data_IF_794449764429
#
_entry.id   IF_794449764429
#
_cell.length_a   1.000
_cell.length_b   1.000
_cell.length_c   1.000
_cell.angle_alpha   90.00
_cell.angle_beta   90.00
_cell.angle_gamma   90.00
#
_symmetry.space_group_name_H-M   'P 1'
#
loop_
_entity.id
_entity.type
_entity.pdbx_description
1 polymer ?
#
# COMPACT_ATOMS: atom_id res chain seq x y z
N UNK A 1 -3.37 83.25 0.16
CA UNK A 1 -3.22 82.22 -0.85
C UNK A 1 -3.04 80.89 -0.18
N UNK A 2 -3.36 79.89 -0.35
CA UNK A 2 -3.91 78.57 0.74
C UNK A 2 -2.74 77.61 0.98
N UNK A 3 -2.99 77.13 1.91
CA UNK A 3 -2.01 75.69 1.95
C UNK A 3 -2.80 74.82 2.16
N UNK A 4 -3.08 73.78 1.47
CA UNK A 4 -4.00 72.48 1.49
C UNK A 4 -3.09 71.11 2.24
N UNK A 5 -3.54 71.05 3.24
CA UNK A 5 -3.24 69.68 3.58
C UNK A 5 -3.83 68.43 3.71
N UNK A 6 -3.15 68.24 2.65
CA UNK A 6 -3.72 66.37 2.45
C UNK A 6 -3.80 65.33 3.30
N UNK A 7 -4.60 64.69 3.33
CA UNK A 7 -4.89 64.20 4.25
C UNK A 7 -3.98 62.29 3.98
N UNK A 8 -2.78 62.41 4.75
CA UNK A 8 -2.21 60.71 4.96
C UNK A 8 -3.15 59.42 4.69
N UNK A 9 -3.41 58.79 3.84
CA UNK A 9 -3.71 57.57 3.96
C UNK A 9 -3.16 56.53 4.39
N UNK A 10 -3.07 56.27 5.89
CA UNK A 10 -2.71 54.94 6.45
C UNK A 10 -2.91 53.69 6.15
N UNK A 11 -1.55 53.13 5.20
CA UNK A 11 -2.21 51.47 4.60
C UNK A 11 -2.73 50.37 5.34
N UNK A 12 -3.40 49.89 4.81
CA UNK A 12 -4.35 48.86 5.29
C UNK A 12 -2.92 47.84 6.11
N UNK A 13 -3.45 47.04 7.07
CA UNK A 13 -2.19 46.03 7.90
C UNK A 13 -2.47 44.60 6.93
N UNK A 14 -1.09 44.31 6.71
CA UNK A 14 -0.85 43.27 6.14
C UNK A 14 -1.40 41.80 6.58
N UNK A 15 -2.68 41.31 6.48
CA UNK A 15 -2.44 40.27 6.76
C UNK A 15 -1.61 39.15 6.26
N UNK A 16 -0.39 38.58 7.58
CA UNK A 16 0.50 37.77 6.70
C UNK A 16 -0.42 36.25 7.19
N UNK A 17 -0.33 36.01 6.40
CA UNK A 17 -1.39 34.71 6.77
C UNK A 17 -0.04 33.93 6.41
N UNK A 18 1.18 33.67 7.52
CA UNK A 18 2.07 32.49 7.50
C UNK A 18 1.25 31.66 6.66
N UNK A 19 1.52 30.78 5.14
CA UNK A 19 0.63 29.52 5.26
C UNK A 19 2.34 28.94 5.17
N UNK A 20 3.03 28.84 6.63
CA UNK A 20 3.86 27.86 6.18
C UNK A 20 3.51 26.57 5.65
N UNK A 21 4.57 25.57 5.46
CA UNK A 21 4.31 24.06 5.24
C UNK A 21 3.76 23.15 5.78
N UNK A 22 2.22 23.23 5.01
CA UNK A 22 1.29 22.21 5.36
C UNK A 22 2.24 21.29 5.38
N UNK A 23 2.38 20.96 6.92
CA UNK A 23 2.76 19.24 7.45
C UNK A 23 1.94 18.57 7.57
N UNK A 24 1.21 17.44 6.45
CA UNK A 24 0.03 17.36 6.99
C UNK A 24 -0.27 16.07 8.10
N UNK A 25 -0.65 16.72 8.71
CA UNK A 25 -0.62 16.05 10.31
C UNK A 25 -0.25 14.50 10.30
N UNK A 26 -0.21 13.85 9.98
CA UNK A 26 0.15 12.28 9.51
C UNK A 26 0.85 12.30 7.85
N UNK A 27 1.31 11.55 7.66
CA UNK A 27 1.52 10.88 5.80
C UNK A 27 1.46 9.22 5.99
N UNK A 28 0.74 8.68 5.24
CA UNK A 28 1.13 7.27 5.28
C UNK A 28 2.38 6.85 4.14
N UNK A 29 3.06 6.01 5.08
CA UNK A 29 3.98 5.44 4.69
C UNK A 29 3.51 4.27 4.24
N UNK A 30 4.00 3.95 2.94
CA UNK A 30 4.00 2.38 2.11
C UNK A 30 5.12 1.47 3.15
N UNK A 31 6.03 1.94 3.48
CA UNK A 31 7.03 0.98 3.23
C UNK A 31 6.95 0.53 4.52
N UNK A 32 7.48 -0.57 4.96
CA UNK A 32 7.48 -1.25 6.14
C UNK A 32 6.62 -2.82 6.12
N UNK A 33 6.47 -3.16 6.91
CA UNK A 33 5.73 -4.74 7.61
C UNK A 33 3.73 -4.39 7.54
N UNK A 34 3.29 -5.07 6.89
CA UNK A 34 1.45 -4.97 6.46
C UNK A 34 1.38 -6.61 7.20
N UNK A 35 0.29 -6.54 7.86
CA UNK A 35 -1.06 -8.40 7.83
C UNK A 35 -2.35 -7.83 7.28
N UNK A 36 -2.71 -8.82 6.83
CA UNK A 36 -3.93 -8.42 6.65
C UNK A 36 -4.73 -9.71 7.68
N UNK A 37 -5.68 -9.44 7.24
CA UNK A 37 -7.13 -10.33 8.13
C UNK A 37 -6.89 -11.74 8.18
N UNK A 38 -6.16 -11.75 6.74
CA UNK A 38 -6.19 -13.42 6.76
C UNK A 38 -4.38 -13.84 7.09
N UNK A 39 -4.15 -13.18 7.77
CA UNK A 39 -2.67 -13.38 8.30
C UNK A 39 -1.97 -13.62 7.32
N UNK A 40 -1.91 -13.23 6.13
CA UNK A 40 -0.90 -12.93 4.48
C UNK A 40 -0.17 -11.59 5.41
N UNK A 41 1.46 -11.72 5.26
CA UNK A 41 2.25 -10.63 5.43
C UNK A 41 2.96 -9.83 4.25
N UNK A 42 3.10 -8.88 4.30
CA UNK A 42 3.59 -8.22 3.00
C UNK A 42 4.36 -7.60 3.53
N UNK A 43 5.63 -7.42 2.84
CA UNK A 43 7.32 -6.77 3.33
C UNK A 43 6.99 -5.02 2.08
N UNK A 44 7.07 -3.72 2.08
CA UNK A 44 7.49 -2.97 1.46
C UNK A 44 8.45 -2.20 1.44
N UNK A 45 9.86 -2.69 0.46
CA UNK A 45 10.97 -1.60 0.43
C UNK A 45 10.57 -0.14 0.46
N UNK A 46 11.50 0.80 1.00
CA UNK A 46 11.43 2.34 0.72
C UNK A 46 10.87 2.15 -0.85
N UNK A 47 9.71 3.52 -0.37
CA UNK A 47 9.40 3.87 -1.96
C UNK A 47 10.08 5.23 -2.30
N UNK A 48 10.43 5.14 -3.74
CA UNK A 48 11.14 5.81 -4.43
C UNK A 48 10.76 7.35 -4.58
N UNK A 49 11.13 8.55 -4.91
CA UNK A 49 10.79 9.49 -5.53
C UNK A 49 9.31 9.77 -6.82
N UNK A 50 9.45 8.76 -7.30
CA UNK A 50 7.98 8.48 -8.79
C UNK A 50 7.33 7.73 -8.06
N UNK A 51 7.11 7.47 -6.21
CA UNK A 51 6.25 6.89 -6.23
C UNK A 51 6.50 5.26 -6.31
N UNK A 52 7.46 4.80 -6.58
CA UNK A 52 7.74 3.41 -7.22
C UNK A 52 8.22 2.44 -5.81
N UNK A 53 7.87 1.53 -5.54
CA UNK A 53 7.87 0.78 -4.83
C UNK A 53 8.43 -1.18 -5.25
N UNK A 54 9.23 -1.60 -4.25
CA UNK A 54 9.13 -3.43 -4.43
C UNK A 54 9.03 -3.74 -3.19
N UNK A 55 8.78 -5.40 -2.78
CA UNK A 55 8.50 -5.57 -1.48
C UNK A 55 8.50 -7.28 -2.06
N UNK A 56 8.37 -8.00 -1.20
CA UNK A 56 7.74 -9.58 -0.86
C UNK A 56 6.07 -9.65 -0.22
N UNK A 57 5.85 -10.58 -1.03
CA UNK A 57 4.65 -10.95 -0.16
C UNK A 57 4.56 -12.36 0.32
N UNK A 58 3.69 -12.90 1.31
CA UNK A 58 3.82 -14.52 1.70
C UNK A 58 2.50 -14.73 2.55
N UNK A 59 1.55 -15.14 1.39
CA UNK A 59 0.34 -15.72 1.74
C UNK A 59 0.35 -16.09 3.02
N UNK A 60 -0.75 -16.30 3.14
CA UNK A 60 -1.42 -17.39 4.55
C UNK A 60 -2.06 -18.65 4.28
N UNK A 61 -2.65 -18.10 3.06
CA UNK A 61 -3.68 -19.24 2.28
C UNK A 61 -3.49 -19.13 0.76
N UNK A 62 -3.73 -20.45 0.44
CA UNK A 62 -3.55 -20.64 -1.53
C UNK A 62 -4.77 -21.34 -1.78
N UNK A 63 -4.81 -21.73 -3.10
CA UNK A 63 -5.87 -22.66 -3.75
C UNK A 63 -5.02 -23.32 -4.64
N UNK A 64 -3.95 -23.64 -3.70
CA UNK A 64 -3.10 -24.63 -5.21
C UNK A 64 -2.88 -26.02 -3.68
N UNK A 65 -2.22 -26.84 -4.03
CA UNK A 65 -1.49 -27.78 -2.76
C UNK A 65 -0.09 -27.72 -2.73
N UNK A 66 0.44 -26.67 -3.52
CA UNK A 66 1.81 -26.49 -3.77
C UNK A 66 2.13 -25.39 -2.36
N UNK A 67 3.67 -26.16 -1.68
CA UNK A 67 4.01 -25.06 -0.79
C UNK A 67 3.98 -23.82 -0.85
N UNK A 68 3.57 -22.95 -0.15
CA UNK A 68 3.29 -21.45 0.14
C UNK A 68 5.01 -20.92 0.06
N UNK A 69 5.19 -19.89 -0.62
CA UNK A 69 6.88 -18.89 -0.41
C UNK A 69 6.49 -17.88 -0.89
N UNK A 70 7.17 -17.30 -0.09
CA UNK A 70 7.05 -15.83 -0.26
C UNK A 70 7.59 -15.20 -1.84
N UNK A 71 6.32 -14.44 -2.02
CA UNK A 71 6.81 -14.14 -3.61
C UNK A 71 7.36 -12.12 -3.43
N UNK A 72 7.96 -11.77 -4.93
CA UNK A 72 8.24 -10.74 -5.12
C UNK A 72 6.67 -9.48 -5.49
N UNK A 73 6.53 -8.64 -5.49
CA UNK A 73 5.86 -7.89 -5.45
C UNK A 73 6.73 -6.58 -6.38
N UNK A 74 5.66 -6.15 -6.84
CA UNK A 74 5.99 -4.30 -7.56
C UNK A 74 4.93 -3.65 -7.36
N UNK A 75 5.08 -1.98 -7.30
CA UNK A 75 4.09 -1.12 -7.53
C UNK A 75 4.17 0.08 -7.38
N UNK A 76 3.05 1.02 -7.60
CA UNK A 76 3.65 2.03 -7.54
C UNK A 76 2.40 3.19 -6.79
N UNK A 77 2.80 4.06 -5.80
CA UNK A 77 1.55 4.69 -4.85
C UNK A 77 1.62 6.08 -5.71
N UNK A 78 0.78 7.24 -5.39
CA UNK A 78 0.50 8.65 -5.60
C UNK A 78 1.32 9.38 -4.68
N UNK A 79 1.42 10.57 -5.50
CA UNK A 79 2.70 11.48 -4.85
C UNK A 79 2.02 12.27 -3.32
N UNK A 80 2.64 11.93 -2.44
CA UNK A 80 2.03 12.02 -1.15
C UNK A 80 2.38 13.42 -0.67
N UNK A 81 3.32 14.45 -1.45
CA UNK A 81 3.59 16.09 -0.79
C UNK A 81 2.49 16.35 -0.47
N UNK A 82 1.22 16.45 -1.46
CA UNK A 82 -0.27 17.37 -1.96
C UNK A 82 -1.13 16.24 -0.47
N UNK A 83 -0.93 15.02 -0.38
CA UNK A 83 -1.57 14.14 -0.07
C UNK A 83 -1.46 13.37 0.99
N UNK A 84 -2.15 13.18 2.35
CA UNK A 84 -1.66 12.04 3.67
C UNK A 84 -1.92 10.83 3.08
N UNK A 85 -2.77 10.44 2.19
CA UNK A 85 -3.48 9.22 2.60
C UNK A 85 -3.47 8.62 0.96
N UNK A 86 -2.66 8.13 -0.13
CA UNK A 86 -2.27 7.98 -1.05
C UNK A 86 -3.15 6.79 -1.64
N UNK A 87 -3.56 6.22 -2.78
CA UNK A 87 -4.21 5.61 -3.59
C UNK A 87 -2.97 5.34 -4.31
N UNK A 88 -2.82 3.69 -4.14
CA UNK A 88 -1.93 2.66 -4.83
C UNK A 88 -2.03 1.75 -5.46
N UNK A 89 -1.19 0.94 -5.91
CA UNK A 89 -1.32 -0.73 -6.36
C UNK A 89 -0.29 -1.22 -6.39
N UNK A 90 -0.34 -2.47 -6.65
CA UNK A 90 0.59 -3.71 -7.19
C UNK A 90 0.25 -4.98 -7.45
N UNK A 91 1.16 -5.72 -7.84
CA UNK A 91 1.16 -7.16 -9.03
C UNK A 91 1.95 -7.95 -7.69
N UNK A 92 1.78 -9.04 -7.40
CA UNK A 92 2.52 -10.32 -6.82
C UNK A 92 3.00 -11.25 -7.75
N UNK A 93 3.61 -11.73 -8.35
CA UNK A 93 4.21 -12.57 -8.90
C UNK A 93 4.58 -13.80 -8.02
N UNK A 94 3.29 -14.98 -8.44
CA UNK A 94 3.67 -16.15 -7.47
C UNK A 94 4.15 -17.38 -7.98
N UNK A 95 4.83 -17.41 -9.18
CA UNK A 95 5.81 -17.84 -10.22
C UNK A 95 6.60 -19.30 -9.36
N UNK A 96 7.07 -18.61 -7.99
CA UNK A 96 7.88 -19.84 -6.85
C UNK A 96 6.88 -21.06 -6.75
N UNK A 97 5.27 -20.47 -6.25
CA UNK A 97 4.71 -21.59 -5.77
C UNK A 97 3.23 -21.77 -6.49
N UNK A 98 2.95 -20.69 -7.50
CA UNK A 98 1.92 -21.45 -8.77
C UNK A 98 2.24 -20.28 -10.28
N UNK A 99 1.42 -20.70 -10.98
CA UNK A 99 1.27 -19.60 -12.28
C UNK A 99 0.09 -19.05 -12.16
N UNK A 100 0.44 -18.13 -11.33
CA UNK A 100 -0.67 -17.20 -11.39
C UNK A 100 -0.64 -15.79 -10.95
N UNK A 101 -1.03 -14.53 -10.98
CA UNK A 101 -0.75 -13.43 -10.63
C UNK A 101 -1.39 -12.71 -10.05
N UNK A 102 -1.42 -11.74 -9.06
CA UNK A 102 -2.16 -10.74 -8.30
C UNK A 102 -1.81 -9.44 -7.90
N UNK A 103 -3.14 -8.75 -8.32
CA UNK A 103 -2.89 -7.41 -8.53
C UNK A 103 -3.71 -7.03 -7.60
N UNK A 104 -3.18 -5.79 -6.56
CA UNK A 104 -3.81 -5.31 -5.75
C UNK A 104 -3.87 -3.66 -6.07
N UNK A 105 -5.13 -3.39 -5.49
CA UNK A 105 -5.41 -1.60 -5.45
C UNK A 105 -5.78 -0.88 -4.33
N UNK A 106 -5.63 -0.10 -3.76
CA UNK A 106 -6.16 0.58 -2.56
C UNK A 106 -6.15 2.17 -2.26
N UNK A 107 -6.00 2.42 -1.39
CA UNK A 107 -5.74 3.39 -0.20
C UNK A 107 -5.63 3.40 1.01
N UNK A 108 -4.65 4.06 1.67
CA UNK A 108 -4.00 4.02 2.95
C UNK A 108 -5.00 4.80 3.67
N UNK A 109 -5.53 4.75 5.10
CA UNK A 109 -5.70 5.21 5.96
C UNK A 109 -5.24 5.75 7.36
N UNK A 110 -5.37 6.80 7.43
CA UNK A 110 -5.00 6.70 8.93
C UNK A 110 -5.93 7.28 9.98
N UNK A 111 -6.21 7.13 10.80
CA UNK A 111 -6.68 7.36 12.08
C UNK A 111 -6.95 8.54 13.14
N UNK A 112 -7.59 8.90 13.75
CA UNK A 112 -7.64 10.09 14.34
C UNK A 112 -6.27 9.63 15.13
N UNK A 113 -6.19 8.27 16.08
CA UNK A 113 -5.22 7.90 17.02
C UNK A 113 -3.15 7.71 16.08
N UNK A 114 -3.46 8.34 14.68
CA UNK A 114 -2.27 7.72 13.97
C UNK A 114 -1.86 6.11 13.25
N UNK A 115 -3.22 5.22 13.57
CA UNK A 115 -3.16 4.33 13.04
C UNK A 115 -2.94 4.03 11.62
N UNK A 116 -2.23 3.55 11.14
CA UNK A 116 -2.58 2.93 9.96
C UNK A 116 -2.97 1.91 9.24
N UNK A 117 -3.88 1.99 8.28
CA UNK A 117 -4.65 0.98 7.45
C UNK A 117 -4.64 0.68 5.79
N UNK A 118 -4.24 -0.02 5.59
CA UNK A 118 -4.47 0.27 3.55
C UNK A 118 -5.94 -1.04 3.58
N UNK A 119 -7.11 -0.39 2.91
CA UNK A 119 -7.85 -0.82 2.52
C UNK A 119 -7.89 -1.12 0.56
N UNK A 120 -8.02 -2.27 0.90
CA UNK A 120 -7.39 -2.66 -0.67
C UNK A 120 -8.39 -4.01 -1.25
N UNK A 121 -8.48 -3.42 -3.11
CA UNK A 121 -9.03 -4.95 -3.70
C UNK A 121 -7.97 -5.38 -4.23
N UNK A 122 -8.46 -7.12 -4.63
CA UNK A 122 -7.37 -7.89 -5.11
C UNK A 122 -8.33 -8.11 -6.90
N UNK A 123 -7.55 -8.43 -7.61
CA UNK A 123 -7.95 -9.52 -8.54
C UNK A 123 -6.83 -10.42 -9.15
N UNK A 124 -7.13 -11.80 -8.67
CA UNK A 124 -6.08 -13.21 -9.01
C UNK A 124 -6.75 -13.77 -10.16
N UNK A 125 -5.54 -13.76 -11.25
CA UNK A 125 -5.69 -14.22 -12.49
C UNK A 125 -4.96 -15.44 -12.46
N UNK A 126 -5.55 -16.87 -12.75
CA UNK A 126 -4.95 -18.27 -13.17
C UNK A 126 -4.49 -18.12 -14.07
N UNK A 127 -3.44 -19.01 -14.94
CA UNK A 127 -3.04 -19.80 -16.34
C UNK A 127 -3.78 -20.48 -16.27
N UNK A 128 -4.69 -20.37 -17.87
CA UNK A 128 -5.58 -21.63 -18.53
C UNK A 128 -4.66 -21.91 -19.11
N UNK A 129 -5.12 -23.13 -19.93
CA UNK A 129 -4.77 -23.83 -20.87
C UNK A 129 -5.47 -23.27 -22.35
N UNK A 130 -6.51 -22.92 -22.31
CA UNK A 130 -7.06 -22.02 -23.77
C UNK A 130 -7.72 -20.75 -23.44
N UNK A 131 -8.12 -20.17 -24.28
CA UNK A 131 -8.76 -18.75 -23.73
C UNK A 131 -10.35 -18.66 -23.69
N UNK A 132 -10.36 -20.02 -24.40
CA UNK A 132 -12.10 -20.07 -23.93
C UNK A 132 -12.43 -20.64 -22.24
N UNK A 133 -11.15 -21.02 -21.36
CA UNK A 133 -11.24 -21.31 -20.52
C UNK A 133 -11.12 -19.30 -19.16
N UNK A 134 -10.62 -18.34 -20.12
CA UNK A 134 -10.74 -17.17 -19.46
C UNK A 134 -11.96 -16.55 -18.48
N UNK A 135 -12.90 -17.16 -19.54
CA UNK A 135 -14.06 -16.81 -18.13
C UNK A 135 -13.96 -17.33 -16.75
N UNK A 136 -13.10 -18.64 -15.97
CA UNK A 136 -13.31 -18.48 -14.58
C UNK A 136 -11.79 -17.98 -14.10
N UNK A 137 -11.11 -17.61 -14.81
CA UNK A 137 -9.60 -17.79 -14.67
C UNK A 137 -9.45 -16.52 -13.60
N UNK A 138 -10.27 -16.03 -13.44
CA UNK A 138 -10.55 -14.22 -12.23
C UNK A 138 -11.09 -14.01 -11.05
N UNK A 139 -10.58 -14.80 -9.85
CA UNK A 139 -10.89 -14.29 -8.59
C UNK A 139 -10.98 -12.58 -8.22
N UNK A 140 -11.69 -12.12 -7.74
CA UNK A 140 -11.77 -11.41 -6.57
C UNK A 140 -12.25 -11.35 -5.71
N UNK A 141 -11.69 -10.14 -4.49
CA UNK A 141 -11.81 -10.00 -2.89
C UNK A 141 -10.75 -8.33 -2.81
N UNK A 142 -11.10 -8.81 -1.17
CA UNK A 142 -10.63 -7.18 -0.52
C UNK A 142 -9.85 -8.14 0.80
N UNK A 143 -8.87 -7.25 1.30
CA UNK A 143 -8.13 -7.28 2.11
C UNK A 143 -7.99 -5.57 2.75
N UNK A 144 -8.11 -6.04 4.46
CA UNK A 144 -7.61 -4.81 5.14
C UNK A 144 -6.28 -4.97 5.59
N UNK A 145 -5.10 -4.28 5.60
CA UNK A 145 -3.64 -4.25 6.19
C UNK A 145 -3.40 -3.55 7.21
N UNK A 146 -3.04 -3.95 8.21
CA UNK A 146 -2.63 -3.05 9.56
C UNK A 146 -1.09 -3.48 9.50
N UNK A 147 -0.50 -2.21 9.82
CA UNK A 147 1.18 -2.07 9.84
C UNK A 147 1.56 -3.27 11.24
N UNK A 148 2.64 -3.93 11.02
CA UNK A 148 3.43 -4.34 12.14
C UNK A 148 4.40 -4.18 12.63
N UNK A 149 5.29 -4.53 13.48
CA UNK A 149 6.59 -3.78 14.18
C UNK A 149 7.80 -5.08 13.00
N UNK A 150 8.56 -4.51 12.36
CA UNK A 150 9.60 -4.88 11.72
C UNK A 150 10.96 -4.76 12.47
N UNK A 151 10.68 -5.83 13.59
CA UNK A 151 12.07 -5.87 14.33
C UNK A 151 13.46 -6.27 13.53
N UNK A 152 13.56 -6.74 12.14
CA UNK A 152 14.23 -7.46 11.31
C UNK A 152 13.50 -7.75 9.95
N UNK A 153 14.23 -6.53 9.43
CA UNK A 153 14.00 -5.96 8.24
C UNK A 153 14.41 -7.40 7.15
N UNK A 154 13.71 -8.09 6.24
CA UNK A 154 13.66 -9.21 5.34
C UNK A 154 13.95 -10.04 5.83
N UNK A 155 13.92 -10.47 7.20
CA UNK A 155 13.65 -11.83 7.79
C UNK A 155 12.75 -12.04 8.08
N UNK A 156 11.76 -11.59 8.26
CA UNK A 156 10.59 -12.00 8.73
C UNK A 156 9.96 -12.67 7.93
N UNK A 157 9.62 -12.74 6.85
CA UNK A 157 8.74 -13.25 5.79
C UNK A 157 9.49 -15.14 5.99
N UNK A 158 10.69 -15.00 6.08
CA UNK A 158 11.37 -16.76 5.84
C UNK A 158 10.89 -17.60 6.86
N UNK A 159 11.43 -16.47 8.22
CA UNK A 159 10.64 -16.98 9.62
C UNK A 159 9.16 -17.60 10.01
N UNK A 160 8.31 -16.59 9.18
CA UNK A 160 7.20 -17.10 8.82
C UNK A 160 6.69 -17.74 7.85
N UNK A 161 7.36 -18.40 7.30
CA UNK A 161 6.90 -19.21 6.09
C UNK A 161 6.88 -20.59 6.44
N UNK A 162 4.99 -20.92 6.24
CA UNK A 162 5.09 -22.65 6.89
C UNK A 162 5.54 -23.58 6.38
N UNK A 163 5.88 -24.49 7.09
CA UNK A 163 6.49 -26.10 6.66
C UNK A 163 5.91 -26.24 4.97
N UNK A 164 6.50 -27.09 4.59
CA UNK A 164 6.04 -27.71 3.17
C UNK A 164 5.08 -28.81 3.79
N UNK A 165 5.14 -29.46 4.43
CA UNK A 165 4.01 -30.71 5.12
C UNK A 165 3.24 -30.06 5.67
N UNK A 166 2.93 -28.85 5.94
CA UNK A 166 2.08 -28.77 6.37
C UNK A 166 0.89 -27.96 5.41
N UNK A 167 -0.50 -28.92 4.95
CA UNK A 167 -1.49 -28.12 4.20
C UNK A 167 -2.01 -26.91 4.48
N UNK A 168 -1.54 -25.72 3.49
CA UNK A 168 -2.18 -24.42 3.94
C UNK A 168 -3.49 -23.93 3.85
N UNK A 169 -4.01 -23.54 4.76
CA UNK A 169 -6.34 -23.33 4.32
C UNK A 169 -6.64 -22.41 3.44
N UNK A 170 -7.84 -23.25 2.70
CA UNK A 170 -8.25 -22.47 0.92
C UNK A 170 -8.00 -21.36 1.54
N UNK A 171 -7.49 -20.35 0.26
CA UNK A 171 -8.29 -19.05 -0.26
C UNK A 171 -10.24 -19.54 -0.61
N UNK A 172 -10.21 -18.75 0.36
CA UNK A 172 -12.09 -18.56 0.05
C UNK A 172 -12.64 -17.66 -0.42
#
# INVERSE_FOLDING_TARGET
ASHSASPQLLPPPLSTLCLGPHLLPFQCDLSGLWRNELDSLMEIDKVNDAGEFSGKYLTAVTATSNCIRSSPLKGAQHDTTQRSQPTFGFTVNWEKFSNSTTVFVGQCFISDKGKETLKTMWLLREEVGSPGDGWRATRVGTNVFTRKRNLEPGKILQQHSPPCDTPAPPAQ
#
